data_IF_793607854280
#
_entry.id   IF_793607854280
#
_cell.length_a   1.000
_cell.length_b   1.000
_cell.length_c   1.000
_cell.angle_alpha   90.00
_cell.angle_beta   90.00
_cell.angle_gamma   90.00
#
_symmetry.space_group_name_H-M   'P 1'
#
loop_
_entity.id
_entity.type
_entity.pdbx_description
1 polymer ?
#
# COMPACT_ATOMS: atom_id res chain seq x y z
N UNK A 1 18.81 -1.76 -23.60
CA UNK A 1 18.02 -1.37 -22.27
C UNK A 1 18.67 0.02 -21.48
N UNK A 2 17.70 0.58 -21.54
CA UNK A 2 17.76 1.97 -20.96
C UNK A 2 17.42 2.35 -19.49
N UNK A 3 17.81 3.28 -19.23
CA UNK A 3 17.92 3.14 -17.23
C UNK A 3 17.34 4.70 -17.55
N UNK A 4 16.22 5.35 -17.21
CA UNK A 4 15.36 6.70 -16.71
C UNK A 4 15.37 6.53 -15.11
N UNK A 5 15.95 7.71 -14.50
CA UNK A 5 16.11 7.64 -13.18
C UNK A 5 14.78 8.55 -13.02
N UNK A 6 14.60 8.68 -11.63
CA UNK A 6 13.21 9.75 -10.80
C UNK A 6 13.57 11.17 -12.04
N UNK A 7 14.29 11.85 -12.46
CA UNK A 7 13.97 13.07 -12.82
C UNK A 7 13.40 13.33 -14.04
N UNK A 8 13.63 11.86 -14.96
CA UNK A 8 13.08 12.16 -15.93
C UNK A 8 11.73 12.63 -16.11
N UNK A 9 10.86 13.25 -17.04
CA UNK A 9 9.90 13.64 -17.23
C UNK A 9 8.91 12.55 -17.74
N UNK A 10 9.23 11.43 -18.32
CA UNK A 10 8.26 9.90 -18.20
C UNK A 10 8.15 9.01 -16.92
N UNK A 11 9.10 9.43 -15.70
CA UNK A 11 9.55 8.39 -14.86
C UNK A 11 7.89 8.04 -14.12
N UNK A 12 7.62 8.97 -13.43
CA UNK A 12 6.24 8.52 -12.97
C UNK A 12 5.29 8.00 -13.71
N UNK A 13 5.23 8.24 -14.92
CA UNK A 13 4.20 7.43 -16.03
C UNK A 13 4.60 6.06 -16.00
N UNK A 14 5.86 5.60 -16.34
CA UNK A 14 6.31 4.63 -16.26
C UNK A 14 6.57 3.79 -15.07
N UNK A 15 6.56 4.55 -13.86
CA UNK A 15 6.45 4.05 -12.67
C UNK A 15 4.63 3.22 -12.46
N UNK A 16 3.76 4.35 -12.74
CA UNK A 16 2.51 3.23 -12.19
C UNK A 16 2.06 3.17 -13.01
N UNK A 17 2.28 2.53 -14.53
CA UNK A 17 2.33 1.28 -15.73
C UNK A 17 2.90 0.10 -14.66
N UNK A 18 4.04 -0.04 -14.66
CA UNK A 18 4.56 -1.09 -14.30
C UNK A 18 3.81 -1.38 -12.75
N UNK A 19 3.74 -0.75 -11.54
CA UNK A 19 3.01 -1.08 -10.67
C UNK A 19 1.61 -1.29 -10.81
N UNK A 20 0.91 -1.32 -11.95
CA UNK A 20 -0.70 -1.87 -12.25
C UNK A 20 0.18 -3.16 -13.00
N UNK A 21 0.67 -3.75 -13.48
CA UNK A 21 0.93 -4.87 -14.41
C UNK A 21 2.30 -5.91 -13.64
N UNK A 22 2.59 -5.14 -12.25
CA UNK A 22 3.53 -5.68 -11.09
C UNK A 22 2.55 -6.42 -10.32
N UNK A 23 1.24 -6.05 -9.93
CA UNK A 23 0.62 -6.75 -9.32
C UNK A 23 1.29 -6.32 -7.89
N UNK A 24 2.06 -4.98 -7.77
CA UNK A 24 2.42 -4.20 -6.92
C UNK A 24 1.61 -3.60 -5.98
N UNK A 25 1.49 -3.41 -4.22
CA UNK A 25 0.34 -2.63 -3.71
C UNK A 25 0.48 -0.97 -4.60
N UNK A 26 -0.70 -0.77 -4.43
CA UNK A 26 -1.12 1.13 -4.79
C UNK A 26 -0.19 1.78 -4.39
N UNK A 27 0.30 1.65 -2.90
CA UNK A 27 0.81 2.69 -1.99
C UNK A 27 2.04 3.07 -2.70
N UNK A 28 2.36 2.67 -3.21
CA UNK A 28 3.84 2.75 -4.01
C UNK A 28 3.99 4.24 -5.31
N UNK A 29 2.29 4.11 -5.65
CA UNK A 29 1.95 5.32 -6.96
C UNK A 29 2.81 6.77 -6.23
N UNK A 30 2.70 7.48 -7.63
CA UNK A 30 3.95 8.36 -7.56
C UNK A 30 2.89 9.46 -7.02
N UNK A 31 1.74 9.74 -7.26
CA UNK A 31 1.11 10.79 -6.25
C UNK A 31 0.62 10.42 -4.71
N UNK A 32 1.57 9.33 -4.37
CA UNK A 32 1.77 9.39 -2.61
C UNK A 32 2.63 9.48 -1.97
N UNK A 33 3.77 9.77 -2.91
CA UNK A 33 4.73 10.17 -2.36
C UNK A 33 5.10 10.99 -1.33
N UNK A 34 3.99 12.77 -1.82
CA UNK A 34 4.02 13.55 -0.67
C UNK A 34 3.50 12.70 0.49
N UNK A 35 2.43 12.04 0.97
CA UNK A 35 1.62 11.68 2.03
C UNK A 35 2.47 11.11 2.86
N UNK A 36 3.66 10.04 1.89
CA UNK A 36 4.22 9.22 2.79
C UNK A 36 5.68 10.21 3.44
N UNK A 37 6.42 11.00 2.36
CA UNK A 37 6.83 11.77 3.54
C UNK A 37 6.64 12.83 4.28
N UNK A 38 5.58 12.89 4.35
CA UNK A 38 4.92 13.82 5.57
C UNK A 38 4.96 12.73 6.83
N UNK A 39 4.32 11.76 6.00
CA UNK A 39 3.37 10.80 7.38
C UNK A 39 4.31 10.35 8.36
N UNK A 40 5.78 9.71 7.73
CA UNK A 40 7.00 9.63 8.47
C UNK A 40 7.52 10.04 8.92
N UNK A 41 7.79 11.86 8.67
CA UNK A 41 9.07 12.85 8.47
C UNK A 41 10.27 12.56 8.20
N UNK A 42 10.35 11.93 6.55
CA UNK A 42 11.45 11.40 6.11
C UNK A 42 11.42 11.84 4.80
N UNK A 43 12.92 12.70 5.04
CA UNK A 43 13.48 13.74 3.35
C UNK A 43 14.80 12.81 3.39
N UNK A 44 14.56 12.15 2.37
CA UNK A 44 15.73 11.07 1.61
C UNK A 44 17.40 11.79 1.20
N UNK A 45 18.34 11.91 1.46
CA UNK A 45 19.60 12.64 1.21
C UNK A 45 19.61 12.57 -0.14
N UNK A 46 19.42 11.05 -0.82
CA UNK A 46 19.68 10.24 -2.15
C UNK A 46 18.44 9.80 -2.20
N UNK A 47 17.37 10.09 -3.21
CA UNK A 47 16.61 9.05 -4.33
C UNK A 47 17.45 8.24 -5.01
N UNK A 48 17.16 7.26 -4.91
CA UNK A 48 17.09 5.80 -5.62
C UNK A 48 16.37 5.10 -6.56
N UNK A 49 15.35 5.95 -7.64
CA UNK A 49 14.58 5.50 -8.18
C UNK A 49 14.77 5.57 -10.30
N UNK A 50 14.14 4.07 -10.05
CA UNK A 50 14.76 4.02 -11.45
C UNK A 50 13.52 2.97 -12.28
N UNK A 51 13.81 3.75 -13.90
CA UNK A 51 12.73 2.13 -14.59
C UNK A 51 13.97 1.65 -15.74
N UNK A 52 13.75 0.52 -16.01
CA UNK A 52 14.49 0.21 -17.25
C UNK A 52 13.54 -0.23 -18.33
N UNK A 53 14.02 0.09 -19.47
CA UNK A 53 13.24 0.17 -20.19
C UNK A 53 13.76 -0.62 -21.60
N UNK A 54 13.25 -1.61 -22.51
CA UNK A 54 13.44 -2.60 -23.43
C UNK A 54 12.75 -2.40 -24.28
N UNK A 55 12.88 -1.62 -25.43
CA UNK A 55 12.72 -1.37 -26.75
C UNK A 55 11.32 -0.44 -26.20
N UNK A 56 11.53 0.61 -25.61
CA UNK A 56 10.49 1.45 -25.07
C UNK A 56 9.44 0.91 -24.12
N UNK A 57 9.70 -0.46 -23.78
CA UNK A 57 8.45 -1.06 -22.62
C UNK A 57 9.20 -1.11 -21.60
N UNK A 58 8.73 -0.32 -20.60
CA UNK A 58 8.62 -0.84 -19.25
C UNK A 58 9.41 -2.25 -18.08
N UNK A 59 10.15 -2.09 -17.87
CA UNK A 59 10.86 -4.02 -17.54
C UNK A 59 10.54 -4.08 -16.43
N UNK A 60 11.47 -2.38 -15.61
CA UNK A 60 11.42 -2.98 -14.13
C UNK A 60 11.22 -1.76 -13.58
N UNK A 61 11.16 -1.78 -12.03
CA UNK A 61 11.12 -0.22 -11.11
C UNK A 61 11.65 -0.70 -10.14
N UNK A 62 12.63 0.11 -9.77
CA UNK A 62 13.43 0.00 -8.42
C UNK A 62 13.78 1.31 -7.81
N UNK A 63 12.97 1.07 -6.55
CA UNK A 63 12.50 2.75 -5.67
C UNK A 63 13.14 2.30 -4.10
N UNK A 64 14.19 2.75 -3.84
CA UNK A 64 14.84 2.87 -2.94
C UNK A 64 15.64 4.48 -2.62
N UNK A 65 15.20 4.53 -1.40
CA UNK A 65 15.57 6.11 -1.18
C UNK A 65 17.18 5.67 0.28
N UNK A 66 17.93 6.45 0.42
CA UNK A 66 18.96 6.10 1.11
C UNK A 66 19.17 7.84 1.72
N UNK A 67 18.93 7.47 3.73
CA UNK A 67 19.16 8.35 4.82
C UNK A 67 20.34 8.64 4.89
N UNK A 68 21.06 9.32 5.28
CA UNK A 68 22.65 9.66 6.06
C UNK A 68 22.58 9.02 7.62
N UNK A 69 23.42 8.52 7.99
CA UNK A 69 23.35 8.09 9.41
C UNK A 69 23.21 9.75 10.44
N UNK A 70 22.12 9.18 10.71
CA UNK A 70 22.99 10.65 12.49
C UNK A 70 23.37 10.29 13.50
N UNK A 71 24.58 11.15 13.89
CA UNK A 71 24.65 10.90 15.43
C UNK A 71 25.02 9.01 15.68
N UNK A 72 25.71 8.29 15.03
CA UNK A 72 26.26 6.86 15.02
C UNK A 72 25.25 5.71 15.06
N UNK A 73 24.61 6.47 14.20
CA UNK A 73 23.16 5.48 13.16
C UNK A 73 24.08 4.75 12.19
N UNK A 74 23.05 3.40 11.82
CA UNK A 74 23.78 2.86 10.75
C UNK A 74 22.37 3.88 9.88
N UNK A 75 23.65 3.78 8.53
CA UNK A 75 22.90 4.38 7.19
C UNK A 75 21.48 3.27 6.80
N UNK A 76 20.12 3.72 6.67
CA UNK A 76 19.09 3.55 6.29
C UNK A 76 18.71 3.03 5.17
N UNK A 77 18.04 2.35 4.34
CA UNK A 77 17.56 2.47 3.06
C UNK A 77 15.92 2.05 3.22
N UNK A 78 15.20 2.65 3.02
CA UNK A 78 13.70 2.77 3.11
C UNK A 78 12.91 3.71 1.63
N UNK A 79 11.84 3.45 1.37
CA UNK A 79 10.75 4.29 0.53
C UNK A 79 10.14 5.14 0.88
N UNK A 80 10.49 6.26 1.67
CA UNK A 80 9.63 7.48 2.63
C UNK A 80 9.54 6.44 3.72
N UNK A 81 10.54 5.21 4.23
CA UNK A 81 9.47 4.91 5.60
C UNK A 81 8.72 3.60 5.31
N UNK A 82 8.22 3.05 3.65
CA UNK A 82 8.05 2.02 3.23
C UNK A 82 9.13 1.26 3.33
N UNK A 83 8.89 -0.30 3.28
CA UNK A 83 10.61 -1.05 2.49
C UNK A 83 10.26 -0.33 1.19
N UNK A 84 11.83 -0.60 0.17
CA UNK A 84 12.03 -0.41 -1.25
C UNK A 84 11.41 -1.29 -1.74
N UNK A 85 10.59 -1.35 -3.00
CA UNK A 85 10.32 -2.16 -4.12
C UNK A 85 11.27 -2.47 -5.50
N UNK A 86 11.57 -3.40 -5.96
CA UNK A 86 11.65 -4.33 -7.07
C UNK A 86 10.39 -4.85 -7.94
N UNK A 87 9.55 -3.76 -8.22
CA UNK A 87 8.62 -4.25 -9.42
C UNK A 87 9.01 -4.88 -10.54
N UNK A 88 8.40 -6.33 -11.09
CA UNK A 88 8.97 -6.14 -12.70
C UNK A 88 7.87 -6.67 -13.21
N UNK A 89 7.70 -6.18 -14.74
CA UNK A 89 6.13 -6.15 -15.38
C UNK A 89 6.39 -7.70 -15.61
N UNK A 90 5.48 -8.51 -15.23
CA UNK A 90 4.93 -10.02 -15.32
C UNK A 90 4.81 -10.50 -17.07
N UNK A 91 4.16 -10.04 -17.82
CA UNK A 91 4.16 -10.03 -19.02
C UNK A 91 5.28 -10.34 -19.50
N UNK A 92 6.26 -10.10 -19.41
CA UNK A 92 7.59 -9.55 -19.85
C UNK A 92 8.46 -10.86 -20.13
N UNK A 93 9.28 -11.31 -21.02
CA UNK A 93 9.86 -12.70 -20.51
C UNK A 93 11.22 -12.80 -20.09
N UNK A 94 11.46 -13.75 -19.08
CA UNK A 94 12.18 -13.96 -17.99
C UNK A 94 13.73 -13.61 -18.44
N UNK A 95 13.95 -13.62 -19.74
CA UNK A 95 15.57 -13.35 -19.83
C UNK A 95 15.77 -11.96 -20.21
N UNK A 96 14.42 -11.13 -20.22
CA UNK A 96 14.37 -9.73 -20.54
C UNK A 96 14.61 -9.22 -18.98
N UNK A 97 13.68 -9.81 -18.20
CA UNK A 97 13.34 -9.40 -16.91
C UNK A 97 15.11 -9.40 -16.08
N UNK A 98 15.90 -10.91 -16.12
CA UNK A 98 17.15 -10.66 -16.17
C UNK A 98 18.08 -9.57 -16.43
N UNK A 99 17.82 -9.23 -17.66
CA UNK A 99 18.65 -8.29 -18.26
C UNK A 99 18.95 -7.11 -18.22
N UNK A 100 17.11 -6.48 -17.14
CA UNK A 100 17.03 -5.54 -16.68
C UNK A 100 17.35 -5.69 -14.99
N UNK A 101 17.46 -6.58 -14.17
CA UNK A 101 18.11 -6.59 -12.78
C UNK A 101 19.39 -6.44 -13.32
N UNK A 102 20.08 -6.75 -14.30
CA UNK A 102 21.42 -6.61 -14.28
C UNK A 102 22.22 -5.69 -14.62
N UNK A 103 20.68 -4.67 -15.39
CA UNK A 103 21.45 -2.98 -15.27
C UNK A 103 21.14 -2.21 -14.15
N UNK A 104 20.36 -2.73 -13.57
CA UNK A 104 19.77 -2.12 -12.64
C UNK A 104 21.06 -2.18 -11.02
N UNK A 105 21.41 -3.42 -11.69
CA UNK A 105 22.82 -3.86 -10.24
C UNK A 105 23.80 -3.20 -11.00
N UNK A 106 24.52 -3.12 -11.96
CA UNK A 106 25.24 -2.70 -12.56
C UNK A 106 25.44 -1.02 -12.22
N UNK A 107 24.29 -0.39 -12.73
CA UNK A 107 23.92 0.69 -12.25
C UNK A 107 24.49 1.09 -10.72
N UNK A 108 23.66 0.25 -9.84
CA UNK A 108 23.84 0.65 -8.37
C UNK A 108 25.62 0.46 -7.65
N UNK A 109 25.98 -0.40 -8.53
CA UNK A 109 27.78 -0.82 -8.35
C UNK A 109 28.63 0.88 -9.09
N UNK A 110 28.05 0.92 -10.11
CA UNK A 110 28.80 2.38 -10.93
C UNK A 110 28.43 3.89 -9.57
N UNK A 111 27.42 3.95 -8.93
CA UNK A 111 27.08 4.67 -8.33
C UNK A 111 27.64 4.51 -7.04
N UNK A 112 28.09 3.46 -6.50
CA UNK A 112 28.46 3.19 -4.83
C UNK A 112 27.45 2.43 -4.13
N UNK A 113 26.56 2.56 -4.32
CA UNK A 113 25.59 2.34 -3.56
C UNK A 113 25.31 0.30 -2.97
N UNK A 114 25.99 -0.26 -4.00
CA UNK A 114 25.97 -2.02 -3.07
C UNK A 114 26.94 -1.59 -2.19
N UNK A 115 28.16 -1.45 -2.63
CA UNK A 115 28.84 -1.16 -0.93
C UNK A 115 28.60 -0.73 -0.15
N UNK A 116 27.64 0.80 0.25
CA UNK A 116 26.76 0.94 1.19
C UNK A 116 25.92 0.08 1.51
N UNK A 117 24.81 -0.72 0.74
CA UNK A 117 24.15 -1.69 1.33
C UNK A 117 24.45 -2.82 2.33
N UNK A 118 25.64 -3.58 1.34
CA UNK A 118 26.13 -4.53 2.50
C UNK A 118 26.70 -4.01 4.30
N UNK A 119 27.01 -2.69 4.30
CA UNK A 119 26.95 -2.09 6.04
C UNK A 119 26.02 -1.48 6.31
N UNK A 120 24.66 -1.35 5.52
CA UNK A 120 23.04 -0.28 6.28
C UNK A 120 22.12 -1.43 6.51
N UNK A 121 21.36 -0.85 6.98
CA UNK A 121 20.18 -1.11 7.27
C UNK A 121 19.32 -0.99 6.19
N UNK A 122 18.89 -2.31 5.60
CA UNK A 122 17.90 -1.53 4.68
C UNK A 122 16.43 -3.24 4.51
N UNK A 123 15.38 -2.53 3.89
CA UNK A 123 14.63 -3.10 3.24
C UNK A 123 13.56 -3.70 1.90
N UNK A 124 13.78 -4.50 0.99
CA UNK A 124 13.52 -4.36 -0.14
C UNK A 124 12.60 -5.66 -0.62
N UNK A 125 11.08 -5.04 -1.09
CA UNK A 125 10.20 -5.98 -1.36
C UNK A 125 9.44 -6.12 -3.12
N UNK A 126 9.70 -7.55 -3.23
CA UNK A 126 9.03 -7.80 -4.56
C UNK A 126 7.64 -8.64 -4.91
N UNK A 127 6.99 -7.71 -5.22
CA UNK A 127 5.79 -8.61 -5.18
C UNK A 127 5.47 -9.27 -6.35
N UNK A 128 6.21 -9.78 -7.23
CA UNK A 128 6.17 -10.68 -8.26
C UNK A 128 6.71 -12.33 -7.21
N UNK A 129 5.09 -12.53 -7.21
CA UNK A 129 5.60 -14.26 -6.35
C UNK A 129 6.08 -15.52 -7.25
N UNK A 130 6.37 -15.11 -8.69
CA UNK A 130 7.14 -16.19 -9.90
C UNK A 130 8.38 -16.83 -9.05
N UNK A 131 8.47 -18.16 -9.15
CA UNK A 131 9.74 -18.23 -9.20
C UNK A 131 11.43 -18.08 -9.99
N UNK A 132 10.59 -17.83 -11.02
CA UNK A 132 11.41 -17.20 -12.03
C UNK A 132 12.16 -15.62 -12.06
N UNK A 133 10.94 -14.96 -11.44
CA UNK A 133 11.51 -13.98 -10.75
C UNK A 133 12.52 -13.63 -9.74
N UNK A 134 12.84 -14.80 -8.68
CA UNK A 134 13.48 -14.51 -7.81
C UNK A 134 14.82 -15.24 -8.23
N UNK A 135 15.14 -15.81 -9.59
CA UNK A 135 16.46 -15.96 -9.53
C UNK A 135 16.81 -14.79 -10.30
N UNK A 136 16.27 -13.63 -11.10
CA UNK A 136 16.30 -12.22 -11.11
C UNK A 136 17.18 -11.59 -10.16
N UNK A 137 16.39 -11.83 -8.26
CA UNK A 137 17.22 -11.18 -7.60
C UNK A 137 18.26 -11.79 -7.03
N UNK A 138 18.84 -12.92 -7.39
CA UNK A 138 19.65 -13.65 -6.91
C UNK A 138 21.23 -12.70 -6.56
N UNK A 139 21.77 -11.57 -7.28
CA UNK A 139 22.29 -11.20 -6.76
C UNK A 139 21.98 -9.95 -5.11
N UNK A 140 21.01 -8.93 -5.30
CA UNK A 140 20.06 -8.54 -4.11
C UNK A 140 20.29 -9.62 -3.36
N UNK A 141 20.17 -10.80 -3.09
CA UNK A 141 19.72 -11.63 -2.09
C UNK A 141 21.26 -11.84 -1.68
N UNK A 142 22.40 -12.13 -2.42
CA UNK A 142 23.52 -12.10 -1.82
C UNK A 142 24.20 -10.59 -1.17
N UNK A 143 23.72 -9.72 -1.39
CA UNK A 143 23.66 -8.79 -0.17
C UNK A 143 22.92 -8.49 1.32
N UNK A 144 22.14 -9.59 1.40
CA UNK A 144 20.96 -9.63 2.67
C UNK A 144 21.67 -10.62 3.54
N UNK A 145 21.16 -9.87 4.54
CA UNK A 145 21.26 -10.75 5.95
C UNK A 145 20.03 -12.27 5.96
N UNK A 146 18.85 -11.48 5.18
CA UNK A 146 18.11 -12.71 5.21
C UNK A 146 17.23 -12.97 4.02
N UNK A 147 16.45 -13.39 3.49
CA UNK A 147 15.27 -13.05 3.08
C UNK A 147 14.09 -13.88 3.38
N UNK A 148 12.63 -13.16 3.25
CA UNK A 148 11.68 -13.99 4.06
C UNK A 148 10.46 -13.56 2.73
N UNK A 149 9.59 -14.74 3.36
CA UNK A 149 8.23 -14.18 2.66
C UNK A 149 7.26 -13.32 3.59
N UNK A 150 6.50 -12.51 2.35
CA UNK A 150 5.69 -11.88 3.13
C UNK A 150 4.26 -12.28 2.25
N UNK A 151 3.08 -12.22 2.98
CA UNK A 151 1.49 -12.41 2.58
C UNK A 151 0.59 -11.03 2.34
N UNK A 152 0.29 -10.90 1.72
CA UNK A 152 -0.87 -9.81 1.07
C UNK A 152 -2.26 -10.06 0.62
N UNK A 153 -3.26 -9.86 1.63
CA UNK A 153 -4.93 -10.03 1.17
C UNK A 153 -5.12 -9.03 0.20
N UNK A 154 -5.58 -9.76 -0.99
CA UNK A 154 -6.18 -9.09 -1.85
C UNK A 154 -7.78 -9.49 -2.37
N UNK A 155 -8.65 -8.77 -2.26
CA UNK A 155 -9.94 -8.81 -2.90
C UNK A 155 -10.18 -8.93 -4.54
N UNK A 156 -10.51 -9.82 -4.96
CA UNK A 156 -10.92 -9.59 -6.19
C UNK A 156 -12.33 -9.06 -6.90
N UNK A 157 -12.00 -8.07 -7.31
CA UNK A 157 -13.54 -7.14 -7.49
C UNK A 157 -14.49 -7.53 -8.60
N UNK A 158 -13.40 -7.88 -9.66
CA UNK A 158 -14.25 -8.61 -10.58
C UNK A 158 -15.08 -9.64 -10.65
N UNK A 159 -15.28 -10.33 -9.01
CA UNK A 159 -16.10 -11.49 -8.66
C UNK A 159 -17.70 -10.55 -8.35
N UNK A 160 -18.91 -11.03 -8.31
CA UNK A 160 -20.22 -10.50 -7.86
C UNK A 160 -20.23 -10.15 -6.96
N UNK A 161 -21.62 -10.20 -6.06
CA UNK A 161 -21.43 -9.45 -4.45
C UNK A 161 -21.59 -10.86 -4.06
N UNK A 162 -22.82 -11.16 -4.36
CA UNK A 162 -22.75 -13.01 -3.92
C UNK A 162 -21.97 -13.63 -3.76
N UNK A 163 -20.84 -13.74 -4.65
CA UNK A 163 -19.66 -14.33 -4.66
C UNK A 163 -18.51 -13.64 -3.64
N UNK A 164 -18.41 -12.85 -3.90
CA UNK A 164 -17.76 -11.91 -3.17
C UNK A 164 -18.41 -12.25 -1.63
N UNK A 165 -19.52 -12.11 -0.88
CA UNK A 165 -20.22 -13.07 0.44
C UNK A 165 -19.95 -14.25 0.47
N UNK A 166 -19.71 -14.88 -0.50
CA UNK A 166 -19.61 -16.39 0.11
C UNK A 166 -18.10 -16.40 0.35
N UNK A 167 -17.19 -16.05 -0.11
CA UNK A 167 -15.68 -15.61 0.77
C UNK A 167 -15.89 -15.00 1.96
N UNK A 168 -16.44 -14.11 2.69
CA UNK A 168 -16.31 -13.68 3.79
C UNK A 168 -16.60 -14.70 5.15
N UNK A 169 -16.31 -14.78 6.37
CA UNK A 169 -16.30 -15.03 7.23
C UNK A 169 -18.15 -14.84 8.01
N UNK A 170 -18.20 -16.19 8.39
CA UNK A 170 -19.20 -16.35 9.24
C UNK A 170 -20.12 -15.04 9.92
N UNK A 171 -19.18 -14.70 10.60
CA UNK A 171 -19.22 -13.04 11.37
C UNK A 171 -19.67 -12.20 10.29
N UNK A 172 -18.96 -11.93 9.49
CA UNK A 172 -19.39 -10.70 8.59
C UNK A 172 -20.66 -11.19 7.58
N UNK A 173 -20.41 -12.57 7.22
CA UNK A 173 -21.94 -12.30 6.35
C UNK A 173 -23.26 -12.14 7.20
N UNK A 174 -23.07 -12.72 8.82
CA UNK A 174 -24.41 -12.20 9.37
C UNK A 174 -24.48 -10.59 10.23
N UNK A 175 -23.28 -10.21 10.01
CA UNK A 175 -23.47 -8.47 10.42
C UNK A 175 -23.76 -7.88 9.47
N UNK A 176 -23.65 -8.21 7.61
CA UNK A 176 -24.45 -7.70 6.96
C UNK A 176 -25.45 -8.48 6.68
N UNK A 177 -26.19 -9.52 6.71
CA UNK A 177 -27.36 -9.83 6.88
C UNK A 177 -28.59 -9.37 8.03
N UNK A 178 -28.04 -9.17 9.27
CA UNK A 178 -28.43 -9.00 10.12
C UNK A 178 -28.92 -6.83 10.46
N UNK A 179 -28.01 -6.07 9.66
CA UNK A 179 -27.83 -5.05 9.40
C UNK A 179 -28.49 -4.58 8.35
N UNK A 180 -29.44 -4.39 8.24
CA UNK A 180 -30.56 -3.26 7.29
C UNK A 180 -30.10 -2.38 8.22
N UNK A 181 -28.66 -1.58 7.18
CA UNK A 181 -28.61 -0.11 7.11
C UNK A 181 -29.39 0.60 6.43
N UNK A 182 -30.36 1.39 7.01
CA UNK A 182 -31.20 2.45 5.87
C UNK A 182 -29.84 2.72 4.97
N UNK A 183 -30.54 3.30 3.83
CA UNK A 183 -29.71 3.37 2.31
C UNK A 183 -28.83 4.68 2.41
N UNK A 184 -29.45 5.44 3.38
CA UNK A 184 -28.33 6.39 3.97
C UNK A 184 -27.73 6.99 5.00
N UNK A 185 -27.62 5.61 5.93
CA UNK A 185 -26.51 4.90 6.50
C UNK A 185 -24.68 5.49 5.90
N UNK A 186 -24.94 4.97 4.70
CA UNK A 186 -23.33 4.55 4.12
C UNK A 186 -23.73 6.09 3.25
N UNK A 187 -22.16 6.83 3.20
CA UNK A 187 -21.86 7.43 1.81
C UNK A 187 -20.29 7.27 1.43
N UNK A 188 -20.44 7.36 0.33
CA UNK A 188 -19.19 7.43 -0.18
C UNK A 188 -18.53 9.17 -0.75
N UNK A 189 -17.20 9.38 -0.59
CA UNK A 189 -16.98 10.72 -0.48
C UNK A 189 -15.97 10.51 -1.71
N UNK A 190 -15.57 10.89 -2.95
CA UNK A 190 -15.22 10.93 -3.78
C UNK A 190 -14.54 12.64 -4.40
N UNK A 191 -13.35 12.38 -5.78
CA UNK A 191 -13.38 13.71 -6.25
C UNK A 191 -14.66 14.57 -6.62
N UNK A 192 -15.71 13.96 -6.86
CA UNK A 192 -17.13 13.88 -7.38
C UNK A 192 -17.85 15.07 -6.45
N UNK A 193 -17.61 14.93 -5.28
CA UNK A 193 -18.34 15.55 -4.07
C UNK A 193 -18.22 16.70 -4.09
N UNK A 194 -19.00 17.79 -3.79
CA UNK A 194 -18.87 19.38 -3.27
C UNK A 194 -17.18 19.08 -2.50
N UNK A 195 -16.90 21.01 -2.69
CA UNK A 195 -15.91 20.58 -2.03
C UNK A 195 -16.22 21.01 -0.49
N UNK A 196 -17.12 21.52 -0.16
CA UNK A 196 -17.54 21.47 1.17
C UNK A 196 -17.74 20.34 2.16
N UNK A 197 -18.44 19.37 0.95
CA UNK A 197 -18.51 18.28 1.57
C UNK A 197 -17.24 17.27 1.59
N UNK A 198 -16.27 17.09 0.92
CA UNK A 198 -14.65 16.88 1.30
C UNK A 198 -14.11 17.23 2.48
N UNK A 199 -14.23 18.62 2.39
CA UNK A 199 -13.39 19.49 3.70
C UNK A 199 -14.08 19.08 5.14
N UNK A 200 -15.01 18.68 4.91
CA UNK A 200 -15.85 18.55 6.18
C UNK A 200 -15.94 16.60 6.38
N UNK A 201 -16.18 15.85 5.67
CA UNK A 201 -15.51 14.44 5.55
C UNK A 201 -13.66 14.51 6.01
N UNK A 202 -12.90 15.36 5.58
CA UNK A 202 -11.80 14.96 6.10
C UNK A 202 -11.43 15.31 7.29
N UNK A 203 -12.33 16.99 7.94
CA UNK A 203 -12.28 17.25 9.62
C UNK A 203 -13.11 16.29 9.93
N UNK A 204 -13.94 14.97 10.01
CA UNK A 204 -14.97 14.47 10.85
C UNK A 204 -14.08 12.91 10.44
N UNK A 205 -13.56 12.90 9.51
CA UNK A 205 -12.70 11.40 9.76
C UNK A 205 -11.51 11.89 10.75
N UNK A 206 -10.75 12.86 10.64
CA UNK A 206 -9.66 13.43 11.64
C UNK A 206 -10.11 12.97 12.76
N UNK A 207 -11.21 13.56 13.08
CA UNK A 207 -11.80 14.07 14.34
C UNK A 207 -11.93 12.38 15.39
N UNK A 208 -12.63 11.94 14.32
CA UNK A 208 -13.17 10.29 14.50
C UNK A 208 -11.81 9.41 14.65
N UNK A 209 -10.92 9.28 13.58
CA UNK A 209 -9.43 8.87 14.04
C UNK A 209 -8.75 9.36 15.17
N UNK A 210 -8.90 10.24 15.81
CA UNK A 210 -8.48 10.97 16.92
C UNK A 210 -8.81 10.33 18.30
N UNK A 211 -10.50 10.24 18.20
CA UNK A 211 -10.92 9.66 19.08
C UNK A 211 -10.71 8.12 19.19
N UNK A 212 -10.80 7.17 18.12
CA UNK A 212 -10.31 5.65 17.95
C UNK A 212 -9.03 5.31 18.79
N UNK A 213 -8.05 6.17 18.30
CA UNK A 213 -6.93 6.55 18.51
C UNK A 213 -6.28 6.61 20.12
N UNK A 214 -7.13 7.68 20.35
CA UNK A 214 -6.97 8.16 22.21
C UNK A 214 -5.80 8.73 21.66
N UNK A 215 -4.93 9.47 20.68
CA UNK A 215 -3.92 9.95 20.56
C UNK A 215 -3.79 10.81 18.94
N UNK A 216 -3.07 11.56 18.95
CA UNK A 216 -3.12 12.04 17.84
C UNK A 216 -1.67 11.27 16.64
N UNK A 217 -2.06 10.64 15.68
CA UNK A 217 -1.35 9.67 15.40
C UNK A 217 -0.52 10.55 13.78
N UNK A 218 -1.20 11.62 13.18
CA UNK A 218 -0.84 12.48 12.05
C UNK A 218 -0.90 13.65 12.15
N UNK A 219 0.22 14.42 11.04
CA UNK A 219 0.34 15.56 11.52
C UNK A 219 -0.86 16.36 10.41
N UNK A 220 -1.45 17.95 11.23
CA UNK A 220 -2.00 18.22 10.37
C UNK A 220 -2.24 18.47 9.21
N UNK A 221 -0.81 18.42 8.85
CA UNK A 221 -0.50 18.23 7.25
C UNK A 221 -0.42 17.40 6.50
N UNK A 222 -0.38 16.37 6.96
CA UNK A 222 -0.58 14.66 6.56
C UNK A 222 -2.25 14.63 6.33
N UNK A 223 -3.15 15.38 7.28
CA UNK A 223 -4.66 15.26 6.65
C UNK A 223 -4.93 16.71 5.66
N UNK A 224 -3.99 17.78 5.68
CA UNK A 224 -4.47 18.56 4.40
C UNK A 224 -4.12 17.73 2.72
N UNK A 225 -2.75 16.98 3.01
CA UNK A 225 -2.70 16.11 1.75
C UNK A 225 -3.30 15.29 1.52
N UNK A 226 -3.84 14.23 2.17
CA UNK A 226 -5.31 13.54 2.14
C UNK A 226 -6.79 14.39 1.66
N UNK A 227 -6.91 15.62 1.91
CA UNK A 227 -7.72 16.20 1.63
C UNK A 227 -7.54 16.52 -0.13
N UNK A 228 -6.04 17.16 -0.61
CA UNK A 228 -5.75 17.36 -1.86
C UNK A 228 -5.82 15.69 -2.75
N UNK A 229 -5.28 14.57 -1.82
CA UNK A 229 -5.68 13.50 -2.52
C UNK A 229 -6.92 12.73 -2.93
N UNK A 230 -8.04 13.47 -2.06
CA UNK A 230 -9.51 13.44 -1.87
C UNK A 230 -9.81 14.05 -3.46
N UNK A 231 -9.69 15.35 -3.62
CA UNK A 231 -10.00 16.31 -4.26
C UNK A 231 -9.19 16.06 -5.88
N UNK A 232 -8.11 15.56 -5.90
CA UNK A 232 -7.99 15.04 -7.00
C UNK A 232 -8.37 13.21 -7.50
N UNK A 233 -9.13 12.63 -6.70
CA UNK A 233 -9.64 11.07 -6.82
C UNK A 233 -8.57 10.04 -6.63
N UNK A 234 -7.13 10.41 -6.07
CA UNK A 234 -6.50 9.55 -5.31
C UNK A 234 -7.00 8.74 -4.23
N UNK A 235 -8.05 8.91 -3.83
CA UNK A 235 -8.34 8.40 -2.84
C UNK A 235 -10.11 8.92 -2.74
N UNK A 236 -10.37 8.14 -2.14
CA UNK A 236 -12.30 7.62 -1.54
C UNK A 236 -12.12 7.43 -0.22
N UNK A 237 -13.34 7.86 0.20
CA UNK A 237 -13.84 7.58 1.89
C UNK A 237 -14.93 7.10 2.27
N UNK A 238 -15.11 5.85 2.59
CA UNK A 238 -16.30 6.02 3.07
C UNK A 238 -17.06 6.06 4.73
N UNK A 239 -17.93 7.01 4.74
CA UNK A 239 -18.59 6.82 5.80
C UNK A 239 -19.90 6.49 6.26
N UNK A 240 -20.06 5.98 7.56
CA UNK A 240 -20.87 5.39 7.98
C UNK A 240 -21.31 5.45 9.10
N UNK A 241 -22.74 5.84 9.29
CA UNK A 241 -23.57 6.45 10.16
C UNK A 241 -24.33 5.65 10.91
N UNK A 242 -24.90 5.77 11.93
CA UNK A 242 -25.86 5.43 12.98
C UNK A 242 -27.21 6.41 13.74
N UNK A 243 -28.15 6.88 13.26
CA UNK A 243 -28.97 7.95 13.80
C UNK A 243 -28.17 9.14 13.40
N UNK A 244 -27.89 9.41 11.94
CA UNK A 244 -27.14 10.18 11.87
C UNK A 244 -25.70 10.40 12.42
N UNK A 245 -25.12 9.89 13.51
CA UNK A 245 -24.27 9.83 13.85
C UNK A 245 -23.17 8.86 12.84
N UNK A 246 -21.93 10.00 12.72
CA UNK A 246 -20.58 9.26 12.51
C UNK A 246 -20.12 8.15 13.35
N UNK A 247 -20.08 6.95 12.89
CA UNK A 247 -19.99 5.99 13.74
C UNK A 247 -18.37 5.10 12.93
N UNK A 248 -18.26 5.02 11.81
CA UNK A 248 -17.33 4.54 10.58
C UNK A 248 -16.45 5.23 9.68
N UNK A 249 -15.66 5.16 9.80
CA UNK A 249 -14.66 5.77 8.30
C UNK A 249 -13.64 5.33 7.75
N UNK A 250 -13.75 5.28 6.58
CA UNK A 250 -12.01 4.15 5.73
C UNK A 250 -11.98 4.72 4.80
N UNK A 251 -11.01 4.93 4.46
CA UNK A 251 -10.10 5.93 3.42
C UNK A 251 -9.46 4.83 2.52
N UNK A 252 -9.24 4.95 1.39
CA UNK A 252 -8.65 3.98 0.43
C UNK A 252 -7.57 4.72 -0.55
N UNK A 253 -6.67 4.30 -0.87
CA UNK A 253 -5.76 5.02 -2.20
C UNK A 253 -5.84 4.40 -2.78
N UNK A 254 -5.92 4.90 -4.22
CA UNK A 254 -6.55 4.37 -5.45
C UNK A 254 -5.19 4.30 -6.39
N UNK A 255 -5.00 3.73 -6.71
CA UNK A 255 -4.11 3.86 -8.22
C UNK A 255 -4.48 2.62 -9.12
N UNK A 256 -4.71 3.40 -10.79
CA UNK A 256 -5.53 2.52 -11.63
C UNK A 256 -6.74 1.96 -11.56
N UNK A 257 -6.46 0.72 -11.83
CA UNK A 257 -7.60 -0.38 -11.37
C UNK A 257 -7.53 -1.24 -9.49
N UNK A 258 -6.47 -0.42 -8.81
CA UNK A 258 -6.18 -1.20 -7.23
C UNK A 258 -6.76 -0.29 -6.36
N UNK A 259 -7.33 -0.26 -5.04
CA UNK A 259 -7.48 0.50 -4.08
C UNK A 259 -6.47 -0.44 -2.82
N UNK A 260 -6.01 0.24 -1.79
CA UNK A 260 -5.07 -0.08 -0.96
C UNK A 260 -6.41 0.18 0.69
N UNK A 261 -6.97 -0.53 1.48
CA UNK A 261 -7.54 0.23 2.23
C UNK A 261 -6.15 0.58 3.89
N UNK A 262 -6.42 1.70 3.39
CA UNK A 262 -4.93 2.57 3.63
C UNK A 262 -5.36 3.19 5.79
N UNK A 263 -7.03 3.42 5.90
CA UNK A 263 -7.48 4.14 7.06
C UNK A 263 -8.25 3.86 7.33
N UNK A 264 -8.73 3.20 8.64
CA UNK A 264 -9.76 3.06 9.21
C UNK A 264 -10.39 3.63 10.65
N UNK A 265 -11.36 4.02 11.03
CA UNK A 265 -11.77 4.52 12.25
C UNK A 265 -13.04 4.16 12.75
N UNK A 266 -13.23 3.88 14.08
CA UNK A 266 -14.60 3.44 14.51
C UNK A 266 -14.83 4.49 15.71
N UNK A 267 -16.40 4.68 15.77
CA UNK A 267 -16.23 5.04 17.48
C UNK A 267 -16.06 4.44 18.51
N UNK A 268 -15.58 4.67 19.24
CA UNK A 268 -15.17 3.86 20.80
C UNK A 268 -16.17 3.19 21.63
N UNK A 269 -17.34 3.51 21.41
CA UNK A 269 -18.53 3.00 22.35
C UNK A 269 -19.01 2.07 20.97
N UNK A 270 -18.41 1.42 19.78
CA UNK A 270 -18.70 0.74 19.07
C UNK A 270 -17.55 -0.46 18.68
N UNK A 271 -16.21 -0.28 19.71
CA UNK A 271 -14.99 -1.17 19.38
C UNK A 271 -15.50 -2.48 19.91
N UNK A 272 -15.04 -3.43 19.30
CA UNK A 272 -15.69 -4.97 19.45
C UNK A 272 -17.01 -5.26 18.87
N UNK A 273 -17.89 -4.32 18.92
CA UNK A 273 -18.92 -4.69 17.60
C UNK A 273 -18.88 -5.22 16.35
N UNK A 274 -19.23 -5.90 15.51
CA UNK A 274 -19.38 -6.01 14.01
C UNK A 274 -19.84 -4.60 13.26
N UNK A 275 -20.11 -3.67 13.77
CA UNK A 275 -20.19 -2.60 13.21
C UNK A 275 -20.05 -1.74 11.98
N UNK A 276 -18.40 -2.18 12.03
CA UNK A 276 -17.76 -2.08 10.77
C UNK A 276 -17.78 -3.09 9.34
N UNK A 277 -17.82 -3.95 9.68
CA UNK A 277 -17.78 -5.00 8.72
C UNK A 277 -19.45 -5.02 7.71
N UNK A 278 -20.85 -4.05 8.06
CA UNK A 278 -21.33 -3.76 6.65
C UNK A 278 -21.10 -2.73 6.23
N UNK A 279 -20.16 -1.79 6.45
CA UNK A 279 -19.74 -0.37 6.48
C UNK A 279 -18.62 -0.34 5.33
N UNK A 280 -17.63 -1.46 5.65
CA UNK A 280 -16.38 -1.97 4.75
C UNK A 280 -17.44 -2.64 3.25
N UNK A 281 -18.16 -3.63 3.76
CA UNK A 281 -18.95 -3.83 2.47
C UNK A 281 -19.21 -3.26 1.69
N UNK A 282 -19.88 -2.33 2.05
CA UNK A 282 -20.72 -1.14 1.53
C UNK A 282 -19.46 -0.06 0.10
N UNK A 283 -18.39 -0.21 1.39
CA UNK A 283 -17.62 0.58 0.69
C UNK A 283 -16.52 -0.37 -1.03
N UNK A 284 -16.31 -2.23 -0.64
CA UNK A 284 -16.55 -2.87 -1.57
C UNK A 284 -17.26 -2.53 -2.66
N UNK A 285 -18.30 -2.25 -2.87
CA UNK A 285 -19.33 -2.24 -3.61
C UNK A 285 -19.27 -0.71 -4.36
N UNK A 286 -18.91 -0.05 -3.36
CA UNK A 286 -19.09 0.93 -4.16
C UNK A 286 -17.61 1.54 -5.10
N UNK A 287 -16.26 0.92 -4.37
CA UNK A 287 -15.38 0.39 -5.38
C UNK A 287 -15.30 -0.05 -6.33
N UNK A 288 -16.10 -1.13 -6.30
CA UNK A 288 -16.39 -2.08 -7.70
C UNK A 288 -17.38 -1.24 -8.72
N UNK A 289 -17.93 0.06 -8.28
CA UNK A 289 -18.58 0.61 -8.92
C UNK A 289 -17.80 1.71 -9.54
N UNK A 290 -16.95 2.17 -8.84
CA UNK A 290 -15.95 2.78 -9.53
C UNK A 290 -15.12 1.75 -10.22
N UNK A 291 -15.00 1.22 -10.83
CA UNK A 291 -14.41 -0.06 -11.74
C UNK A 291 -12.71 -0.40 -10.84
N UNK A 292 -12.72 -0.66 -9.68
CA UNK A 292 -11.87 -1.23 -8.98
C UNK A 292 -11.81 -2.55 -9.24
N UNK A 293 -11.01 -3.05 -9.76
CA UNK A 293 -10.92 -5.05 -9.87
C UNK A 293 -10.43 -5.31 -8.60
N UNK A 294 -9.27 -4.76 -8.06
CA UNK A 294 -8.59 -5.36 -6.93
C UNK A 294 -7.99 -4.02 -5.32
N UNK A 295 -8.55 -4.98 -4.51
CA UNK A 295 -8.70 -3.86 -3.18
C UNK A 295 -7.47 -5.08 -2.29
N UNK A 296 -6.86 -4.35 -1.60
CA UNK A 296 -5.29 -4.88 -1.35
C UNK A 296 -5.47 -4.41 0.38
N UNK A 297 -5.87 -5.30 1.25
CA UNK A 297 -5.91 -5.31 2.46
C UNK A 297 -5.10 -5.15 3.78
N UNK A 298 -4.10 -5.23 2.91
CA UNK A 298 -2.80 -5.38 3.29
C UNK A 298 -2.11 -6.53 4.37
N UNK A 299 -0.44 -6.79 4.55
CA UNK A 299 -0.01 -7.77 5.09
C UNK A 299 -0.45 -8.18 6.14
N UNK A 300 -0.36 -10.13 5.57
CA UNK A 300 -1.03 -10.98 6.30
C UNK A 300 0.50 -11.57 7.32
N UNK A 301 -0.33 -12.47 8.45
CA UNK A 301 1.14 -13.86 9.21
C UNK A 301 2.40 -12.94 9.13
N UNK A 302 2.18 -11.36 9.32
CA UNK A 302 3.62 -10.67 9.38
C UNK A 302 4.29 -11.55 11.10
N UNK A 303 3.74 -12.02 11.78
CA UNK A 303 4.66 -12.75 13.44
C UNK A 303 5.39 -13.80 12.63
N UNK A 304 5.27 -14.46 11.68
CA UNK A 304 6.05 -15.48 10.93
C UNK A 304 7.45 -14.91 10.39
N UNK A 305 7.49 -12.98 10.78
CA UNK A 305 8.57 -12.70 10.27
C UNK A 305 9.49 -11.54 11.16
N UNK A 306 8.70 -11.34 12.03
CA UNK A 306 8.88 -10.36 13.05
C UNK A 306 8.00 -10.29 14.49
N UNK A 307 8.27 -9.78 15.52
CA UNK A 307 7.25 -9.39 16.63
C UNK A 307 6.36 -8.76 16.28
N UNK A 308 5.19 -8.64 16.18
CA UNK A 308 3.90 -7.97 16.59
C UNK A 308 3.30 -7.62 17.46
N UNK A 309 2.85 -6.57 17.25
CA UNK A 309 1.55 -6.62 18.64
C UNK A 309 0.56 -6.98 18.74
N UNK A 310 -0.12 -7.27 19.76
CA UNK A 310 -1.58 -7.80 19.88
C UNK A 310 -2.46 -6.90 18.91
N UNK A 311 -2.20 -5.87 19.06
CA UNK A 311 -3.45 -4.88 17.76
C UNK A 311 -2.99 -4.89 16.48
N UNK A 312 -1.65 -5.35 15.91
CA UNK A 312 -1.37 -5.21 14.18
C UNK A 312 -1.91 -7.02 14.09
N UNK A 313 -1.93 -7.69 15.25
CA UNK A 313 -2.47 -9.37 14.69
C UNK A 313 -4.26 -9.14 14.78
N UNK A 314 -4.61 -8.28 15.91
CA UNK A 314 -6.36 -8.17 15.59
C UNK A 314 -6.69 -7.23 14.24
N UNK A 315 -5.85 -6.42 13.86
CA UNK A 315 -6.05 -5.51 12.54
C UNK A 315 -5.91 -6.51 11.66
N UNK A 316 -4.90 -7.21 11.22
CA UNK A 316 -4.56 -8.44 10.36
C UNK A 316 -5.90 -9.38 10.42
N UNK A 317 -6.42 -10.15 11.48
CA UNK A 317 -7.16 -10.93 11.92
C UNK A 317 -8.47 -10.03 11.37
N UNK A 318 -8.92 -9.22 11.36
CA UNK A 318 -10.08 -8.06 11.48
C UNK A 318 -10.50 -8.22 9.32
N UNK A 319 -9.23 -8.31 9.12
CA UNK A 319 -8.97 -7.79 7.42
C UNK A 319 -9.11 -8.85 7.14
N UNK A 320 -8.85 -10.07 7.71
CA UNK A 320 -8.92 -11.40 6.78
C UNK A 320 -10.28 -12.31 7.24
N UNK A 321 -11.21 -11.52 7.82
CA UNK A 321 -12.51 -11.61 7.62
C UNK A 321 -13.44 -11.40 6.29
N UNK A 322 -12.73 -10.54 5.34
CA UNK A 322 -13.20 -9.99 3.98
C UNK A 322 -13.17 -10.99 2.60
N UNK A 323 -11.86 -12.04 3.45
CA UNK A 323 -12.07 -13.25 2.58
C UNK A 323 -10.66 -12.67 1.70
N UNK A 324 -10.64 -13.14 0.04
CA UNK A 324 -9.49 -12.44 -0.84
C UNK A 324 -8.60 -13.33 -1.01
N UNK A 325 -7.82 -13.20 -1.80
CA UNK A 325 -6.36 -14.10 -2.10
C UNK A 325 -5.51 -13.57 -1.17
N UNK A 326 -4.53 -14.55 -0.72
CA UNK A 326 -3.20 -14.38 -0.51
C UNK A 326 -2.25 -14.30 -1.69
N UNK A 327 -2.18 -13.07 -1.86
CA UNK A 327 -0.33 -12.81 -2.85
C UNK A 327 1.00 -12.99 -1.66
N UNK A 328 1.56 -13.86 -2.34
CA UNK A 328 3.14 -14.30 -1.81
C UNK A 328 3.87 -13.17 -1.92
N UNK A 329 4.74 -12.42 -1.85
CA UNK A 329 6.10 -11.75 -1.85
C UNK A 329 6.60 -12.12 -1.22
N UNK A 330 8.23 -11.85 -1.58
CA UNK A 330 9.79 -11.64 -0.98
C UNK A 330 10.05 -10.20 -0.35
N UNK A 331 11.01 -10.78 0.70
CA UNK A 331 11.33 -9.49 1.46
C UNK A 331 12.58 -9.86 1.18
N UNK A 332 13.83 -8.88 1.14
CA UNK A 332 15.06 -9.23 1.58
C UNK A 332 15.43 -7.94 2.37
N UNK A 333 16.22 -8.29 3.37
CA UNK A 333 16.50 -6.99 4.25
C UNK A 333 17.89 -7.71 4.74
N UNK A 334 18.68 -6.71 5.14
CA UNK A 334 19.71 -6.35 5.91
C UNK A 334 19.96 -5.74 7.06
N UNK A 335 18.66 -5.91 8.35
CA UNK A 335 18.58 -5.21 9.55
C UNK A 335 19.77 -5.88 10.46
N UNK A 336 20.56 -4.88 11.11
CA UNK A 336 21.82 -4.95 11.50
C UNK A 336 21.37 -5.01 13.27
N UNK A 337 21.14 -5.82 13.72
CA UNK A 337 20.37 -6.19 15.19
C UNK A 337 21.43 -5.07 16.43
#
# INVERSE_FOLDING_TARGET
>A
MDLLDGTSLQFNYLRDKILSESEANPIYASHFTDYYQEYFHRKPDKKLEFVVLHEGTAILLFLLHDYAATNKEVRHFSYYGLPGIVAINSKTNTDIQDLAMKKILSHLREIGVIKNLKSSSFEITSPNSSSKNIASLEELICLCSSVYMYFERVIDLNKDADELVSNFSKSVKSAIKNNELAADSFRLIDSNSPDETRKETIKALKELHFLSAGRRTRSDKTWEIQGSLLASGSIVIGLGYLQEELVHGAMFMLAGRSAFYAVSANSKELIGTSIAHPFIFRSILALKELGIQKLYMGRQFEELTRDITEKERNIAKFKSFFGGNLLLGFGLSNVKQ
#
